data_IF_622164266112
#
_entry.id   IF_622164266112
#
_cell.length_a   1.000
_cell.length_b   1.000
_cell.length_c   1.000
_cell.angle_alpha   90.00
_cell.angle_beta   90.00
_cell.angle_gamma   90.00
#
_symmetry.space_group_name_H-M   'P 1'
#
loop_
_entity.id
_entity.type
_entity.pdbx_description
1 polymer ?
#
# COMPACT_ATOMS: atom_id res chain seq x y z
N UNK A 1 14.70 28.35 10.77
CA UNK A 1 14.33 26.81 10.23
C UNK A 1 13.25 27.14 10.54
N UNK A 2 12.17 27.50 9.80
CA UNK A 2 11.01 27.18 10.27
C UNK A 2 10.23 26.01 10.29
N UNK A 3 9.54 25.44 11.37
CA UNK A 3 8.71 23.71 11.87
C UNK A 3 8.38 22.93 10.50
N UNK A 4 8.86 22.13 10.06
CA UNK A 4 8.43 21.11 9.08
C UNK A 4 7.09 19.99 9.35
N UNK A 5 6.20 20.88 10.04
CA UNK A 5 5.16 20.07 11.01
C UNK A 5 3.57 20.50 10.07
N UNK A 6 3.80 20.88 8.70
CA UNK A 6 2.28 21.20 8.00
C UNK A 6 2.42 20.46 6.51
N UNK A 7 2.97 18.91 6.19
CA UNK A 7 2.47 18.52 4.83
C UNK A 7 0.97 17.62 5.12
N UNK A 8 0.25 17.62 5.21
CA UNK A 8 -0.96 17.29 5.41
C UNK A 8 -1.23 16.10 4.15
N UNK A 9 -0.80 15.42 3.86
CA UNK A 9 -0.86 14.49 2.54
C UNK A 9 -2.24 13.65 3.05
N UNK A 10 -3.31 13.97 2.82
CA UNK A 10 -4.66 13.73 2.78
C UNK A 10 -4.22 12.85 1.57
N UNK A 11 -5.11 11.19 2.01
CA UNK A 11 -5.10 10.62 0.94
C UNK A 11 -6.24 11.05 -0.04
N UNK A 12 -6.74 10.73 -0.91
CA UNK A 12 -7.95 10.94 -2.12
C UNK A 12 -9.00 10.31 -1.04
N UNK A 13 -9.77 11.45 -0.59
CA UNK A 13 -11.11 10.99 0.03
C UNK A 13 -11.56 9.61 -1.39
N UNK A 14 -12.13 8.76 -0.37
CA UNK A 14 -12.68 7.41 -0.74
C UNK A 14 -14.32 8.31 -2.10
N UNK A 15 -13.88 7.98 -3.08
CA UNK A 15 -15.58 8.27 -3.88
C UNK A 15 -15.61 7.09 -4.18
N UNK A 16 -17.02 6.86 -3.65
CA UNK A 16 -17.75 5.41 -4.00
C UNK A 16 -18.47 5.67 -5.49
N UNK A 17 -18.55 6.27 -6.59
CA UNK A 17 -19.18 7.05 -7.61
C UNK A 17 -18.21 6.97 -8.57
N UNK A 18 -16.71 7.07 -8.28
CA UNK A 18 -15.39 6.77 -8.82
C UNK A 18 -14.64 5.83 -8.50
N UNK A 19 -14.57 4.81 -8.68
CA UNK A 19 -13.78 3.93 -8.12
C UNK A 19 -13.73 2.18 -8.93
N UNK A 20 -13.11 1.88 -8.82
CA UNK A 20 -12.89 0.67 -9.16
C UNK A 20 -11.84 -0.53 -8.42
N UNK A 21 -12.12 -1.93 -8.16
CA UNK A 21 -12.16 -3.23 -7.90
C UNK A 21 -10.50 -3.55 -8.37
N UNK A 22 -9.28 -3.45 -7.78
CA UNK A 22 -8.65 -4.79 -8.84
C UNK A 22 -7.77 -5.80 -7.47
N UNK A 23 -7.90 -7.18 -8.31
CA UNK A 23 -7.60 -8.22 -7.46
C UNK A 23 -5.85 -8.29 -7.43
N UNK A 24 -5.55 -8.74 -6.58
CA UNK A 24 -3.84 -9.02 -6.38
C UNK A 24 -3.64 -10.28 -5.79
N UNK A 25 -2.59 -10.62 -6.39
CA UNK A 25 -1.70 -12.52 -4.72
C UNK A 25 -0.33 -12.42 -5.05
N UNK A 26 0.39 -12.70 -4.31
CA UNK A 26 1.35 -12.92 -4.02
C UNK A 26 1.90 -13.67 -5.28
N UNK A 27 3.07 -14.31 -5.95
CA UNK A 27 3.64 -14.68 -6.78
C UNK A 27 3.32 -16.01 -6.60
N UNK A 28 3.43 -17.17 -5.65
CA UNK A 28 3.02 -18.46 -4.83
C UNK A 28 1.71 -18.59 -4.76
N UNK A 29 0.48 -17.73 -5.15
CA UNK A 29 -1.44 -17.74 -5.16
C UNK A 29 -1.28 -17.95 -3.57
N UNK A 30 -0.85 -18.01 -2.48
CA UNK A 30 -0.99 -18.40 -1.09
C UNK A 30 -1.74 -16.85 -0.48
N UNK A 31 -1.29 -15.51 -0.51
CA UNK A 31 -1.46 -14.52 -0.25
C UNK A 31 -2.66 -13.72 -1.83
N UNK A 32 -3.94 -13.61 -1.55
CA UNK A 32 -4.60 -13.52 -2.23
C UNK A 32 -5.12 -11.97 -1.58
N UNK A 33 -5.23 -10.93 -2.13
CA UNK A 33 -6.58 -9.70 -1.78
C UNK A 33 -7.28 -8.81 -3.05
N UNK A 34 -8.61 -8.02 -2.67
CA UNK A 34 -8.40 -7.36 -3.35
C UNK A 34 -8.43 -5.65 -3.05
N UNK A 35 -8.58 -4.55 -3.88
CA UNK A 35 -8.47 -3.43 -3.36
C UNK A 35 -9.33 -2.10 -4.08
N UNK A 36 -9.97 -1.56 -3.44
CA UNK A 36 -11.00 -0.41 -4.31
C UNK A 36 -10.39 0.87 -4.19
N UNK A 37 -10.04 1.30 -5.24
CA UNK A 37 -9.10 2.58 -5.44
C UNK A 37 -10.35 3.57 -5.94
N UNK A 38 -10.13 4.89 -5.29
CA UNK A 38 -11.00 6.00 -5.79
C UNK A 38 -9.51 7.01 -5.84
N UNK A 39 -9.46 7.50 -7.04
CA UNK A 39 -9.95 7.36 -8.27
C UNK A 39 -9.64 5.91 -8.80
N UNK A 40 -9.82 5.29 -10.07
CA UNK A 40 -9.42 4.53 -10.51
C UNK A 40 -7.70 4.26 -11.05
N UNK A 41 -7.36 3.51 -10.68
CA UNK A 41 -5.34 3.55 -10.87
C UNK A 41 -4.66 4.07 -11.62
N UNK A 42 -5.64 4.09 -12.94
CA UNK A 42 -4.47 5.05 -14.17
C UNK A 42 -4.74 6.74 -13.79
N UNK A 43 -5.44 6.87 -12.44
CA UNK A 43 -5.55 8.51 -12.07
C UNK A 43 -4.89 8.82 -10.97
N UNK A 44 -4.06 7.46 -10.23
CA UNK A 44 -3.51 6.92 -9.33
C UNK A 44 -2.02 7.71 -9.60
N UNK A 45 -1.38 8.77 -8.75
CA UNK A 45 0.12 9.39 -8.50
C UNK A 45 0.72 8.25 -7.80
N UNK A 46 1.67 7.04 -8.43
CA UNK A 46 2.38 6.70 -8.07
C UNK A 46 3.54 6.72 -7.68
N UNK A 47 3.89 6.49 -6.23
CA UNK A 47 4.99 6.79 -5.34
C UNK A 47 5.84 5.63 -5.75
N UNK A 48 7.18 6.28 -5.84
CA UNK A 48 8.50 5.93 -6.14
C UNK A 48 9.13 6.32 -4.86
N UNK A 49 9.31 5.65 -3.56
CA UNK A 49 9.91 6.03 -2.55
C UNK A 49 11.82 5.31 -2.59
N UNK A 50 12.21 6.73 -2.59
CA UNK A 50 13.63 6.89 -2.26
C UNK A 50 14.64 6.01 -0.80
N UNK A 51 13.93 5.38 0.11
CA UNK A 51 14.49 5.09 1.08
C UNK A 51 14.72 3.37 0.85
N UNK A 52 15.75 3.19 1.72
CA UNK A 52 16.72 1.93 1.26
C UNK A 52 16.10 1.05 0.85
N UNK A 53 14.37 0.31 1.79
CA UNK A 53 14.09 -0.72 1.83
C UNK A 53 13.05 -0.63 0.94
N UNK A 54 13.01 0.31 0.01
CA UNK A 54 11.98 1.02 -0.75
C UNK A 54 12.56 0.65 -2.21
N UNK A 55 13.84 1.33 -2.34
CA UNK A 55 14.92 1.18 -3.56
C UNK A 55 15.26 -0.31 -3.20
N UNK A 56 15.73 -0.92 -2.65
CA UNK A 56 16.09 -2.75 -2.56
C UNK A 56 15.06 -3.39 -3.00
N UNK A 57 13.78 -3.32 -2.79
CA UNK A 57 12.61 -4.01 -3.12
C UNK A 57 12.11 -3.30 -4.34
N UNK A 58 12.63 -2.41 -5.43
CA UNK A 58 12.31 -2.08 -6.64
C UNK A 58 10.84 -1.66 -6.77
N UNK A 59 9.90 -1.17 -5.13
CA UNK A 59 8.65 -0.55 -5.12
C UNK A 59 8.45 0.70 -6.13
N UNK A 60 7.03 0.27 -6.55
CA UNK A 60 5.93 1.18 -7.02
C UNK A 60 4.68 0.96 -6.31
N UNK A 61 4.39 2.25 -5.76
CA UNK A 61 3.34 2.03 -4.76
C UNK A 61 2.05 3.18 -4.13
N UNK A 62 1.11 2.72 -4.55
CA UNK A 62 0.03 3.65 -4.47
C UNK A 62 -0.82 3.26 -2.75
N UNK A 63 -1.24 4.31 -2.40
CA UNK A 63 -2.06 4.33 -0.90
C UNK A 63 -3.26 3.68 -0.87
N UNK A 64 -4.04 3.06 -1.16
CA UNK A 64 -5.42 3.22 -1.17
C UNK A 64 -5.56 3.55 0.57
N UNK A 65 -7.12 3.98 0.59
CA UNK A 65 -7.54 3.93 2.35
C UNK A 65 -7.80 2.42 3.12
N UNK A 66 -7.33 2.06 4.31
CA UNK A 66 -6.81 0.73 4.89
C UNK A 66 -8.38 0.19 4.48
N UNK A 67 -9.32 0.78 5.08
CA UNK A 67 -11.08 -0.13 4.72
C UNK A 67 -11.08 -0.52 3.68
N UNK A 68 -10.63 -0.01 2.13
CA UNK A 68 -10.98 -0.60 1.36
C UNK A 68 -9.80 -1.56 0.33
N UNK A 69 -9.41 -2.42 1.55
CA UNK A 69 -8.13 -3.09 1.05
C UNK A 69 -9.10 -4.62 2.08
N UNK A 70 -9.22 -5.64 0.67
CA UNK A 70 -10.36 -6.80 1.67
C UNK A 70 -9.34 -7.85 1.32
N UNK A 71 -8.69 -8.59 2.52
CA UNK A 71 -8.01 -10.12 2.26
C UNK A 71 -8.52 -11.26 1.88
N UNK A 72 -8.55 -11.66 0.98
CA UNK A 72 -9.42 -12.88 0.32
C UNK A 72 -8.70 -14.71 1.21
N UNK A 73 -7.78 -14.77 1.02
CA UNK A 73 -6.95 -15.41 1.83
C UNK A 73 -5.24 -15.30 1.65
N UNK A 74 -4.40 -15.99 3.10
CA UNK A 74 -3.17 -15.93 2.81
C UNK A 74 -2.93 -15.12 4.12
N UNK A 75 -3.76 -14.36 5.10
CA UNK A 75 -3.36 -13.68 5.82
C UNK A 75 -1.87 -13.58 6.82
N UNK A 76 -2.48 -15.43 7.46
CA UNK A 76 -1.47 -15.88 8.42
C UNK A 76 0.13 -16.44 7.53
N UNK A 77 -0.09 -16.58 6.48
CA UNK A 77 0.91 -16.35 5.52
C UNK A 77 1.80 -14.94 5.16
N UNK A 78 1.70 -14.18 5.99
CA UNK A 78 2.43 -12.94 5.80
C UNK A 78 2.86 -12.64 7.12
N UNK A 79 4.41 -12.44 6.43
CA UNK A 79 5.69 -12.12 7.61
C UNK A 79 5.44 -10.28 7.48
N UNK A 80 6.19 -9.88 8.52
CA UNK A 80 5.94 -8.77 8.86
C UNK A 80 7.73 -8.04 9.05
N UNK A 81 8.04 -7.06 8.45
CA UNK A 81 9.35 -6.36 8.56
C UNK A 81 9.15 -5.21 9.23
N UNK A 82 9.74 -3.92 10.31
CA UNK A 82 10.03 -3.25 10.36
C UNK A 82 11.40 -2.34 10.68
N UNK A 83 11.92 -1.14 10.21
CA UNK A 83 13.50 -0.65 10.90
C UNK A 83 13.20 0.61 11.29
N UNK A 84 14.34 1.14 11.74
CA UNK A 84 14.66 2.21 12.33
C UNK A 84 13.72 2.80 13.46
N UNK A 85 12.92 3.18 13.07
CA UNK A 85 11.54 4.37 14.05
C UNK A 85 10.70 3.35 14.20
N UNK A 86 10.36 2.22 13.36
CA UNK A 86 9.37 1.09 13.24
C UNK A 86 7.69 2.26 13.02
N UNK A 87 7.78 2.76 12.61
CA UNK A 87 6.39 4.13 11.79
C UNK A 87 5.94 3.41 10.52
N UNK A 88 6.71 2.06 9.82
CA UNK A 88 5.92 1.48 8.67
C UNK A 88 6.26 -0.17 8.76
N UNK A 89 5.08 -0.88 8.54
CA UNK A 89 5.28 -1.96 8.71
C UNK A 89 5.27 -2.58 7.48
N UNK A 90 6.11 -3.01 6.79
CA UNK A 90 6.27 -4.13 5.50
C UNK A 90 5.70 -5.47 5.41
N UNK A 91 4.46 -5.46 4.75
CA UNK A 91 4.17 -6.99 4.85
C UNK A 91 4.54 -8.20 3.53
N UNK A 92 5.12 -8.68 3.73
CA UNK A 92 5.26 -9.53 2.70
C UNK A 92 4.79 -11.09 2.34
N UNK A 93 4.35 -12.15 1.98
CA UNK A 93 4.79 -13.73 1.49
C UNK A 93 5.89 -14.34 2.59
N UNK A 94 5.68 -14.62 3.44
CA UNK A 94 6.71 -15.60 4.05
C UNK A 94 7.00 -17.18 3.25
N UNK A 95 6.32 -17.75 2.53
CA UNK A 95 6.40 -18.71 1.73
C UNK A 95 7.18 -18.55 1.18
#
# INVERSE_FOLDING_TARGET
>A
MPDSDQQEKSLPEFDPDHCETYTASCHCGTVQYYVILSPPLPKWKVVSCNCSICSRNGYLLVYPERSQLHMKSGEEALKEYSFGKERVLHKFCGQ
#
